data_IF_754873911460
#
_entry.id   IF_754873911460
#
_cell.length_a   1.000
_cell.length_b   1.000
_cell.length_c   1.000
_cell.angle_alpha   90.00
_cell.angle_beta   90.00
_cell.angle_gamma   90.00
#
_symmetry.space_group_name_H-M   'P 1'
#
loop_
_entity.id
_entity.type
_entity.pdbx_description
1 polymer ?
#
# COMPACT_ATOMS: atom_id res chain seq x y z
N UNK A 1 11.80 13.96 20.18
CA UNK A 1 11.53 12.69 19.08
C UNK A 1 12.55 13.18 17.77
N UNK A 2 14.06 12.13 17.75
CA UNK A 2 14.61 12.24 16.43
C UNK A 2 14.36 11.39 15.59
N UNK A 3 13.45 10.36 15.41
CA UNK A 3 13.38 8.58 15.45
C UNK A 3 13.35 9.15 13.83
N UNK A 4 11.81 9.42 13.75
CA UNK A 4 11.08 9.68 12.35
C UNK A 4 12.55 10.03 10.96
N UNK A 5 12.80 10.81 11.37
CA UNK A 5 13.99 11.43 10.48
C UNK A 5 15.61 10.64 9.95
N UNK A 6 15.66 10.00 11.28
CA UNK A 6 16.79 8.76 11.12
C UNK A 6 16.61 7.53 10.24
N UNK A 7 15.16 7.10 10.79
CA UNK A 7 14.36 6.05 9.92
C UNK A 7 13.84 6.38 8.60
N UNK A 8 13.49 6.91 8.24
CA UNK A 8 13.17 7.65 6.67
C UNK A 8 14.53 7.20 6.06
N UNK A 9 16.05 8.00 6.60
CA UNK A 9 17.60 8.37 6.02
C UNK A 9 17.53 6.63 5.61
N UNK A 10 17.37 5.93 6.61
CA UNK A 10 17.73 4.06 6.67
C UNK A 10 16.87 3.40 5.46
N UNK A 11 15.70 4.27 5.72
CA UNK A 11 14.53 2.90 4.39
C UNK A 11 14.72 3.82 3.19
N UNK A 12 15.83 5.17 2.89
CA UNK A 12 15.70 5.36 1.74
C UNK A 12 17.35 4.97 1.43
N UNK A 13 18.40 4.79 2.28
CA UNK A 13 19.33 4.12 1.91
C UNK A 13 19.44 2.00 1.49
N UNK A 14 18.19 1.91 1.81
CA UNK A 14 17.53 0.71 0.92
C UNK A 14 17.08 0.75 0.28
N UNK A 15 16.42 1.82 -0.62
CA UNK A 15 15.71 1.27 -1.68
C UNK A 15 16.56 2.12 -2.72
N UNK A 16 17.85 2.88 -2.74
CA UNK A 16 18.24 3.33 -3.83
C UNK A 16 19.94 4.21 -3.50
N UNK A 17 21.16 4.10 -4.33
CA UNK A 17 21.95 4.78 -3.79
C UNK A 17 21.46 6.47 -4.07
N UNK A 18 20.75 6.74 -4.58
CA UNK A 18 20.79 7.79 -5.28
C UNK A 18 18.97 7.87 -4.27
N UNK A 19 19.58 9.20 -3.46
CA UNK A 19 18.30 9.63 -2.38
C UNK A 19 16.82 10.49 -3.32
N UNK A 20 16.90 10.71 -4.22
CA UNK A 20 16.07 11.06 -5.59
C UNK A 20 15.43 9.86 -5.75
N UNK A 21 15.80 8.45 -6.00
CA UNK A 21 14.98 7.59 -6.54
C UNK A 21 14.79 6.83 -5.22
N UNK A 22 15.03 6.89 -4.41
CA UNK A 22 14.55 6.17 -3.17
C UNK A 22 13.28 7.39 -2.49
N UNK A 23 13.32 8.38 -2.95
CA UNK A 23 12.35 9.18 -2.45
C UNK A 23 10.89 9.10 -3.37
N UNK A 24 11.61 8.72 -4.86
CA UNK A 24 10.05 8.35 -5.73
C UNK A 24 9.62 7.00 -5.22
N UNK A 25 10.42 6.01 -4.55
CA UNK A 25 10.14 4.60 -4.32
C UNK A 25 9.32 4.33 -2.86
N UNK A 26 9.63 5.30 -1.63
CA UNK A 26 8.71 5.79 -1.02
C UNK A 26 7.54 6.51 -1.16
N UNK A 27 7.42 7.57 -2.51
CA UNK A 27 6.12 7.84 -2.79
C UNK A 27 5.28 6.72 -3.50
N UNK A 28 5.53 5.91 -4.15
CA UNK A 28 5.39 4.88 -4.69
C UNK A 28 4.49 3.71 -3.86
N UNK A 29 5.20 3.98 -2.63
CA UNK A 29 5.06 2.55 -2.07
C UNK A 29 3.80 2.94 -1.32
N UNK A 30 3.94 4.60 -0.49
CA UNK A 30 2.94 5.16 -0.17
C UNK A 30 1.28 4.83 -0.89
N UNK A 31 1.88 4.76 -2.57
CA UNK A 31 0.78 5.26 -2.96
C UNK A 31 -0.27 3.89 -3.43
N UNK A 32 1.05 2.79 -3.80
CA UNK A 32 0.34 1.35 -3.60
C UNK A 32 -0.39 0.99 -2.78
N UNK A 33 0.22 1.15 -1.34
CA UNK A 33 -0.21 1.18 -0.33
C UNK A 33 -2.10 1.68 -0.04
N UNK A 34 -2.01 2.86 -0.97
CA UNK A 34 -3.07 3.66 -0.36
C UNK A 34 -4.13 2.70 -1.14
N UNK A 35 -3.82 2.67 -2.95
CA UNK A 35 -4.71 1.47 -3.61
C UNK A 35 -4.68 0.15 -2.70
N UNK A 36 -4.34 -0.45 -2.03
CA UNK A 36 -4.61 -1.51 -1.56
C UNK A 36 -5.49 -1.17 -0.14
N UNK A 37 -5.36 0.18 0.56
CA UNK A 37 -5.87 0.30 1.50
C UNK A 37 -7.64 -0.31 1.91
N UNK A 38 -8.51 -0.33 0.98
CA UNK A 38 -9.76 -0.76 0.29
C UNK A 38 -10.12 -2.06 0.91
N UNK A 39 -9.07 -3.04 0.14
CA UNK A 39 -8.55 -4.52 0.53
C UNK A 39 -8.20 -4.97 1.75
N UNK A 40 -7.46 -4.20 2.47
CA UNK A 40 -6.42 -4.21 3.60
C UNK A 40 -7.72 -4.17 4.68
N UNK A 41 -8.39 -2.85 4.73
CA UNK A 41 -9.80 -2.85 5.33
C UNK A 41 -11.00 -3.84 5.59
N UNK A 42 -11.33 -4.56 4.35
CA UNK A 42 -11.68 -6.26 4.03
C UNK A 42 -11.40 -7.28 4.63
N UNK A 43 -10.47 -6.95 5.30
CA UNK A 43 -9.39 -8.26 5.96
C UNK A 43 -9.52 -7.82 7.16
N UNK A 44 -9.80 -6.86 8.21
CA UNK A 44 -9.86 -6.24 8.95
C UNK A 44 -11.29 -5.98 10.01
N UNK A 45 -11.33 -6.46 11.44
CA UNK A 45 -11.91 -5.96 12.53
C UNK A 45 -12.50 -4.39 12.77
N UNK A 46 -11.61 -3.62 12.80
CA UNK A 46 -11.00 -2.42 13.37
C UNK A 46 -10.49 -1.64 12.05
N UNK A 47 -11.42 -0.84 11.46
CA UNK A 47 -10.44 -0.26 9.90
C UNK A 47 -10.60 1.47 10.49
N UNK A 48 -10.75 1.76 12.02
CA UNK A 48 -10.06 2.93 12.53
C UNK A 48 -8.79 3.31 12.46
N UNK A 49 -7.96 1.83 12.55
CA UNK A 49 -6.36 2.21 12.77
C UNK A 49 -5.59 0.66 11.84
N UNK A 50 -4.26 1.46 11.18
CA UNK A 50 -3.90 0.88 10.12
C UNK A 50 -3.29 -0.36 10.91
N UNK A 51 -3.68 -1.75 10.74
CA UNK A 51 -2.85 -3.09 10.90
C UNK A 51 -1.49 -3.38 11.19
N UNK A 52 -1.21 -4.23 12.23
CA UNK A 52 0.14 -4.18 12.41
C UNK A 52 0.74 -4.95 11.48
N UNK A 53 -0.03 -5.51 10.65
CA UNK A 53 0.79 -6.49 9.50
C UNK A 53 -0.04 -6.55 8.18
N UNK A 54 0.63 -6.56 7.67
CA UNK A 54 -0.45 -6.29 5.92
C UNK A 54 -0.95 -7.56 5.88
N UNK A 55 -2.26 -7.53 4.93
CA UNK A 55 -2.75 -8.92 4.91
C UNK A 55 -1.36 -9.84 3.22
N UNK A 56 -1.35 -11.15 3.25
CA UNK A 56 -0.41 -12.02 2.74
C UNK A 56 -0.08 -11.31 1.35
N UNK A 57 -1.21 -11.23 0.55
CA UNK A 57 -1.29 -11.09 -1.06
C UNK A 57 -1.35 -9.49 -1.21
N UNK A 58 -1.09 -8.44 -0.15
CA UNK A 58 -0.39 -7.25 -0.26
C UNK A 58 0.68 -6.78 -0.21
N UNK A 59 1.24 -7.77 0.35
CA UNK A 59 2.62 -7.88 1.08
C UNK A 59 3.49 -8.64 -0.03
N UNK A 60 2.84 -9.57 -0.65
CA UNK A 60 3.29 -10.32 -2.43
C UNK A 60 3.28 -9.19 -3.09
N UNK A 61 2.33 -8.43 -3.26
CA UNK A 61 2.57 -7.72 -4.20
C UNK A 61 3.62 -6.59 -4.36
N UNK A 62 3.58 -5.75 -2.51
CA UNK A 62 4.83 -4.94 -2.69
C UNK A 62 6.28 -5.58 -2.99
N UNK A 63 6.29 -6.87 -2.26
CA UNK A 63 7.61 -7.19 -2.85
C UNK A 63 8.16 -7.53 -4.21
N UNK A 64 6.49 -7.70 -5.07
CA UNK A 64 7.06 -7.71 -6.38
C UNK A 64 7.45 -6.49 -6.99
N UNK A 65 6.82 -5.45 -6.58
CA UNK A 65 6.78 -4.17 -7.32
C UNK A 65 8.04 -3.58 -7.05
N UNK A 66 8.65 -3.94 -5.52
CA UNK A 66 10.08 -2.85 -5.06
C UNK A 66 10.98 -4.11 -5.72
N UNK A 67 11.18 -5.59 -6.29
CA UNK A 67 11.59 -6.34 -6.05
C UNK A 67 12.46 -6.52 -4.42
N UNK A 68 12.14 -6.11 -3.30
CA UNK A 68 12.53 -6.42 -2.04
C UNK A 68 11.86 -7.58 -1.23
N UNK A 69 12.80 -7.82 -0.03
CA UNK A 69 12.10 -9.03 0.69
C UNK A 69 11.26 -8.34 1.88
N UNK A 70 10.38 -9.35 2.38
CA UNK A 70 9.44 -9.38 2.95
C UNK A 70 10.06 -8.09 4.58
N UNK A 71 11.27 -8.19 4.67
CA UNK A 71 11.63 -7.49 6.07
C UNK A 71 11.59 -5.97 5.65
N UNK A 72 12.14 -5.70 4.32
CA UNK A 72 12.14 -4.33 4.03
C UNK A 72 10.60 -3.68 3.91
N UNK A 73 9.59 -4.59 3.24
CA UNK A 73 8.13 -4.29 3.19
C UNK A 73 7.65 -4.09 4.35
N UNK A 74 7.69 -5.13 5.28
CA UNK A 74 7.61 -4.66 6.95
C UNK A 74 7.84 -3.05 7.52
N UNK A 75 9.11 -2.84 7.25
CA UNK A 75 10.17 -2.01 8.03
C UNK A 75 9.48 -0.95 7.32
N UNK A 76 8.87 -0.55 6.13
CA UNK A 76 8.37 0.60 5.55
C UNK A 76 7.06 0.66 5.57
N UNK A 77 6.51 -0.41 6.05
CA UNK A 77 4.65 -0.22 6.26
C UNK A 77 4.66 0.09 7.94
N UNK A 78 5.54 -0.48 8.64
CA UNK A 78 6.23 0.14 10.37
C UNK A 78 6.17 1.73 10.38
N UNK A 79 6.89 2.26 9.37
CA UNK A 79 7.16 3.34 9.61
C UNK A 79 6.45 4.44 8.40
N UNK A 80 5.17 3.99 7.88
CA UNK A 80 4.61 4.78 6.85
C UNK A 80 3.32 4.35 6.68
N UNK A 81 2.42 3.57 7.76
CA UNK A 81 1.34 3.47 7.93
C UNK A 81 0.61 4.10 8.82
N UNK A 82 0.83 4.89 9.32
CA UNK A 82 -0.08 6.35 9.58
C UNK A 82 -0.17 7.11 8.69
N UNK A 83 0.90 7.49 7.84
CA UNK A 83 0.70 8.69 6.81
C UNK A 83 -0.40 7.88 5.31
N UNK A 84 -0.52 6.55 5.48
CA UNK A 84 -1.15 5.55 4.64
C UNK A 84 -2.38 5.61 4.92
N UNK A 85 -2.89 5.94 6.28
CA UNK A 85 -4.08 6.02 7.05
C UNK A 85 -4.52 7.10 7.28
N UNK A 86 -3.91 7.91 6.92
CA UNK A 86 -4.26 9.88 7.10
C UNK A 86 -5.24 10.00 5.93
N UNK A 87 -4.56 9.37 4.51
CA UNK A 87 -4.99 10.01 3.47
C UNK A 87 -6.80 9.52 3.43
N UNK A 88 -7.37 10.84 3.29
CA UNK A 88 -8.89 11.21 2.79
C UNK A 88 -9.15 11.32 1.71
N UNK A 89 -8.24 12.32 0.44
CA UNK A 89 -8.54 11.91 -0.96
C UNK A 89 -7.56 11.35 -1.69
N UNK A 90 -7.61 10.50 -2.16
CA UNK A 90 -6.72 9.61 -2.81
C UNK A 90 -6.88 9.22 -3.85
N UNK A 91 -6.60 9.73 -5.30
CA UNK A 91 -6.81 9.57 -6.86
C UNK A 91 -5.55 8.67 -7.26
N UNK A 92 -5.63 7.12 -7.85
CA UNK A 92 -4.56 6.49 -8.27
C UNK A 92 -4.52 7.36 -9.78
N UNK A 93 -3.20 6.98 -10.34
CA UNK A 93 -3.27 7.20 -11.55
C UNK A 93 -2.95 5.99 -12.32
N UNK A 94 -3.64 6.07 -13.97
CA UNK A 94 -3.40 4.95 -14.78
C UNK A 94 -2.41 4.08 -14.99
N UNK A 95 -0.76 4.53 -14.75
CA UNK A 95 0.21 3.90 -14.49
C UNK A 95 0.59 3.03 -13.26
N UNK A 96 -0.25 3.78 -11.94
CA UNK A 96 -0.53 2.98 -10.60
C UNK A 96 -1.46 1.85 -11.09
N UNK A 97 -2.19 1.75 -11.13
CA UNK A 97 -3.00 0.92 -11.59
C UNK A 97 -2.87 -0.36 -12.69
N UNK A 98 -2.15 0.59 -13.69
CA UNK A 98 -1.33 -0.67 -14.40
C UNK A 98 -0.32 -1.42 -13.47
N UNK A 99 0.58 -0.94 -12.91
CA UNK A 99 1.60 -1.47 -11.95
C UNK A 99 0.65 -2.14 -10.75
N UNK A 100 -0.40 -2.21 -10.16
CA UNK A 100 -1.08 -2.79 -8.96
C UNK A 100 -1.39 -3.90 -10.18
N UNK A 101 -2.76 -3.82 -11.01
CA UNK A 101 -3.04 -5.05 -11.30
C UNK A 101 -1.55 -6.22 -11.94
N UNK A 102 -0.48 -5.44 -12.89
CA UNK A 102 0.25 -6.36 -13.44
C UNK A 102 1.08 -7.16 -11.76
N UNK A 103 1.28 -6.41 -10.74
CA UNK A 103 1.61 -7.30 -9.72
C UNK A 103 0.93 -8.15 -8.69
N UNK A 104 -0.37 -7.75 -9.02
CA UNK A 104 -1.70 -7.92 -7.88
C UNK A 104 -2.47 -9.26 -8.60
N UNK A 105 -3.04 -9.22 -9.75
CA UNK A 105 -3.36 -10.70 -10.43
C UNK A 105 -3.16 -11.66 -9.87
N UNK A 106 -1.85 -11.85 -9.92
CA UNK A 106 -1.54 -13.24 -9.59
C UNK A 106 -1.38 -13.52 -8.09
N UNK A 107 -1.74 -12.62 -7.42
CA UNK A 107 -2.18 -12.64 -5.82
C UNK A 107 -3.56 -12.48 -5.59
N UNK A 108 -4.69 -12.58 -6.26
CA UNK A 108 -5.49 -12.42 -6.48
C UNK A 108 -6.75 -10.82 -5.48
N UNK A 109 -5.35 -9.88 -6.09
CA UNK A 109 -5.61 -8.90 -5.84
C UNK A 109 -5.44 -7.77 -6.93
N UNK A 110 -6.99 -7.08 -7.74
CA UNK A 110 -7.09 -6.22 -8.66
C UNK A 110 -7.78 -4.53 -8.35
N UNK A 111 -7.40 -3.60 -8.82
CA UNK A 111 -8.06 -2.61 -8.77
C UNK A 111 -9.29 -2.58 -8.65
N UNK A 112 -9.43 -3.22 -10.04
CA UNK A 112 -11.43 -3.77 -10.84
C UNK A 112 -12.11 -4.08 -9.69
N UNK A 113 -11.34 -5.07 -8.77
CA UNK A 113 -12.42 -5.74 -7.59
C UNK A 113 -12.24 -4.73 -6.39
N UNK A 114 -11.72 -3.51 -6.41
CA UNK A 114 -11.91 -2.65 -5.26
C UNK A 114 -12.28 -1.74 -5.67
N UNK A 115 -13.00 -1.62 -7.03
CA UNK A 115 -13.34 0.22 -7.68
C UNK A 115 -14.51 -0.38 -8.92
N UNK A 116 -15.29 0.19 -9.36
CA UNK A 116 -16.14 1.04 -7.94
C UNK A 116 -16.55 -0.54 -6.73
N UNK A 117 -16.60 0.35 -5.69
CA UNK A 117 -16.90 -0.43 -4.79
C UNK A 117 -18.14 -1.16 -5.22
N UNK A 118 -18.05 -2.56 -4.57
CA UNK A 118 -19.55 -3.57 -5.37
C UNK A 118 -20.71 -3.16 -4.08
N UNK A 119 -20.40 -2.41 -3.03
CA UNK A 119 -21.79 -2.11 -2.45
C UNK A 119 -22.56 -1.13 -3.11
N UNK A 120 -22.75 -2.00 -4.09
CA UNK A 120 -24.04 -1.65 -4.82
C UNK A 120 -25.29 -2.25 -4.19
N UNK A 121 -26.07 -2.04 -3.60
CA UNK A 121 -27.27 -2.83 -2.51
C UNK A 121 -27.59 -3.64 -3.64
N UNK A 122 -27.67 -4.80 -4.11
CA UNK A 122 -28.58 -5.81 -5.13
C UNK A 122 -29.85 -5.56 -4.19
N UNK A 123 -30.11 -5.96 -3.32
CA UNK A 123 -31.74 -6.05 -2.80
C UNK A 123 -32.76 -4.88 -2.71
N UNK A 124 -33.80 -4.42 -3.57
CA UNK A 124 -34.39 -3.69 -3.53
C UNK A 124 -35.83 -4.10 -2.24
N UNK A 125 -35.52 -3.50 -0.95
CA UNK A 125 -36.57 -3.90 -0.32
C UNK A 125 -36.22 -3.50 1.15
N UNK A 126 -35.49 -2.22 1.28
CA UNK A 126 -35.48 -1.19 2.74
C UNK A 126 -36.91 -0.44 2.91
#
# INVERSE_FOLDING_TARGET
MPTLHHDLLSALGKLSSDYVSGLQDLSLFIRLSCIARPFIQLNMDDITLPPLNLPSEVERLLISVFRQDITFVQECWALLKAVIWSQEEFSPTAEEIELYNVHGLVHGIAFSDLFPSARVCLIHGC
#
